data_IF_881825639822
#
_entry.id   IF_881825639822
#
_cell.length_a   1.000
_cell.length_b   1.000
_cell.length_c   1.000
_cell.angle_alpha   90.00
_cell.angle_beta   90.00
_cell.angle_gamma   90.00
#
_symmetry.space_group_name_H-M   'P 1'
#
loop_
_entity.id
_entity.type
_entity.pdbx_description
1 polymer ?
#
# COMPACT_ATOMS: atom_id res chain seq x y z
N UNK A 1 7.32 -1.39 -18.99
CA UNK A 1 9.00 -2.00 -18.86
C UNK A 1 8.33 -2.10 -17.37
N UNK A 2 7.70 -1.44 -16.58
CA UNK A 2 7.69 -1.78 -14.77
C UNK A 2 7.01 -3.05 -15.00
N UNK A 3 5.85 -3.64 -15.60
CA UNK A 3 5.70 -5.08 -15.41
C UNK A 3 6.75 -6.00 -15.67
N UNK A 4 7.86 -6.12 -16.42
CA UNK A 4 8.12 -7.02 -16.28
C UNK A 4 9.06 -7.07 -14.91
N UNK A 5 9.68 -6.06 -14.27
CA UNK A 5 9.32 -5.86 -12.95
C UNK A 5 8.82 -6.89 -11.57
N UNK A 6 7.46 -6.43 -12.22
CA UNK A 6 6.43 -7.04 -11.35
C UNK A 6 6.39 -8.81 -11.65
N UNK A 7 6.73 -8.97 -13.34
CA UNK A 7 6.76 -10.75 -13.24
C UNK A 7 7.79 -10.97 -12.75
N UNK A 8 9.01 -10.51 -12.82
CA UNK A 8 10.43 -11.10 -13.07
C UNK A 8 10.32 -11.14 -10.79
N UNK A 9 9.95 -10.23 -9.90
CA UNK A 9 9.75 -10.77 -8.52
C UNK A 9 8.62 -11.52 -8.62
N UNK A 10 7.72 -11.73 -9.31
CA UNK A 10 6.50 -13.01 -8.70
C UNK A 10 7.38 -14.18 -9.24
N UNK A 11 8.40 -14.22 -10.56
CA UNK A 11 9.11 -15.68 -10.82
C UNK A 11 10.14 -15.45 -9.27
N UNK A 12 10.53 -14.79 -9.10
CA UNK A 12 11.55 -15.01 -8.23
C UNK A 12 10.90 -15.26 -6.79
N UNK A 13 9.75 -15.20 -6.44
CA UNK A 13 9.00 -15.42 -5.53
C UNK A 13 8.89 -17.16 -5.36
N UNK A 14 8.02 -17.05 -6.56
CA UNK A 14 8.03 -18.64 -7.12
C UNK A 14 8.63 -19.65 -7.22
N UNK A 15 10.23 -19.18 -7.63
CA UNK A 15 11.39 -20.25 -7.36
C UNK A 15 12.11 -20.65 -6.54
N UNK A 16 11.68 -19.11 -5.24
CA UNK A 16 12.33 -19.43 -3.82
C UNK A 16 10.95 -20.51 -3.63
N UNK A 17 9.68 -20.65 -3.74
CA UNK A 17 8.86 -21.34 -3.29
C UNK A 17 8.84 -22.56 -3.69
N UNK A 18 9.37 -22.96 -4.43
CA UNK A 18 9.38 -24.17 -5.53
C UNK A 18 10.71 -24.93 -4.60
N UNK A 19 11.64 -24.15 -4.59
CA UNK A 19 13.29 -24.43 -3.98
C UNK A 19 12.92 -24.91 -2.75
N UNK A 20 12.15 -24.31 -1.75
CA UNK A 20 11.98 -24.64 -0.47
C UNK A 20 11.77 -25.38 -0.11
N UNK A 21 10.50 -25.90 -1.07
CA UNK A 21 9.53 -26.57 -0.77
C UNK A 21 8.39 -26.37 0.03
N UNK A 22 7.01 -26.99 0.60
CA UNK A 22 5.94 -26.74 0.70
C UNK A 22 5.93 -26.19 2.28
N UNK A 23 6.55 -27.07 3.16
CA UNK A 23 6.18 -26.52 4.50
C UNK A 23 7.21 -25.05 5.03
N UNK A 24 8.52 -25.42 4.60
CA UNK A 24 8.95 -23.67 4.55
C UNK A 24 7.96 -22.30 3.84
N UNK A 25 7.98 -22.72 2.68
CA UNK A 25 6.64 -21.72 2.34
C UNK A 25 5.65 -21.41 2.57
N UNK A 26 5.21 -22.19 3.12
CA UNK A 26 3.78 -22.05 4.00
C UNK A 26 3.62 -21.51 5.28
N UNK A 27 4.75 -21.53 6.00
CA UNK A 27 5.27 -21.15 6.98
C UNK A 27 5.61 -19.71 7.15
N UNK A 28 6.37 -19.32 5.91
CA UNK A 28 6.62 -17.81 5.79
C UNK A 28 5.89 -17.12 4.80
N UNK A 29 4.75 -17.98 4.45
CA UNK A 29 3.66 -16.94 3.96
C UNK A 29 2.57 -16.44 5.22
N UNK A 30 2.57 -17.37 6.04
CA UNK A 30 1.93 -17.29 7.30
C UNK A 30 1.89 -16.20 8.08
N UNK A 31 3.96 -16.31 8.54
CA UNK A 31 4.77 -15.00 9.32
C UNK A 31 4.19 -13.39 8.28
N UNK A 32 4.37 -13.71 6.78
CA UNK A 32 4.06 -12.31 6.36
C UNK A 32 3.10 -12.26 6.45
N UNK A 33 1.57 -12.52 6.20
CA UNK A 33 -0.10 -12.39 6.86
C UNK A 33 0.07 -11.87 8.28
N UNK A 34 0.62 -13.11 9.38
CA UNK A 34 0.67 -12.54 10.67
C UNK A 34 0.96 -10.92 10.57
N UNK A 35 2.48 -10.65 10.13
CA UNK A 35 3.53 -9.33 9.80
C UNK A 35 1.89 -8.50 9.58
N UNK A 36 1.27 -8.48 8.90
CA UNK A 36 0.85 -7.62 8.04
C UNK A 36 -0.67 -7.30 9.07
N UNK A 37 -1.23 -8.50 9.59
CA UNK A 37 -2.40 -7.81 10.30
C UNK A 37 -2.15 -7.07 11.67
N UNK A 38 -0.82 -7.88 12.52
CA UNK A 38 0.05 -7.15 13.45
C UNK A 38 0.23 -5.54 13.14
N UNK A 39 0.76 -5.29 11.52
CA UNK A 39 1.03 -4.13 11.00
C UNK A 39 -0.60 -2.93 11.12
N UNK A 40 -1.32 -3.28 11.01
CA UNK A 40 -2.99 -2.91 11.34
C UNK A 40 -3.12 -2.53 12.75
N UNK A 41 -2.55 -3.38 13.42
CA UNK A 41 -2.94 -3.11 15.19
C UNK A 41 -1.96 -1.88 15.31
N UNK A 42 -0.32 -1.92 15.21
CA UNK A 42 0.06 -1.08 15.55
C UNK A 42 0.47 -0.09 14.40
N UNK A 43 -0.42 0.50 13.54
CA UNK A 43 0.23 1.31 12.32
C UNK A 43 -0.30 2.75 13.13
N UNK A 44 -1.17 2.79 13.96
CA UNK A 44 -1.71 4.06 14.48
C UNK A 44 -0.32 5.05 15.65
N UNK A 45 0.47 4.22 16.40
CA UNK A 45 1.47 4.69 17.17
C UNK A 45 2.45 5.04 15.81
N UNK A 46 2.72 4.07 14.98
CA UNK A 46 3.97 4.68 13.96
C UNK A 46 3.00 5.93 12.72
N UNK A 47 2.10 6.12 12.92
CA UNK A 47 1.75 7.15 12.00
C UNK A 47 1.03 8.65 13.20
N UNK A 48 1.49 8.58 14.26
CA UNK A 48 1.47 9.20 15.21
C UNK A 48 3.38 10.16 15.01
N UNK A 49 3.71 9.15 15.41
CA UNK A 49 5.70 9.54 15.04
C UNK A 49 5.72 9.88 13.74
N UNK A 50 5.22 9.40 12.39
CA UNK A 50 5.27 9.84 11.18
C UNK A 50 4.92 11.47 11.10
N UNK A 51 3.66 11.79 11.62
CA UNK A 51 3.21 13.08 11.52
C UNK A 51 3.94 14.21 11.90
N UNK A 52 4.85 13.78 13.16
CA UNK A 52 6.00 15.02 13.66
C UNK A 52 6.97 14.72 12.66
N UNK A 53 7.36 14.17 11.97
CA UNK A 53 8.16 14.27 10.70
C UNK A 53 8.46 15.01 9.83
N UNK A 54 9.12 16.32 8.65
CA UNK A 54 9.03 16.50 7.62
C UNK A 54 8.45 16.15 6.38
N UNK A 55 8.49 14.59 6.24
CA UNK A 55 7.31 13.58 5.93
C UNK A 55 6.16 14.19 5.55
N UNK A 56 5.03 14.55 6.75
CA UNK A 56 4.26 14.99 6.77
C UNK A 56 3.72 16.30 5.65
N UNK A 57 4.51 17.21 5.96
CA UNK A 57 4.69 18.63 5.50
C UNK A 57 5.35 18.19 3.77
N UNK A 58 5.93 17.46 3.58
CA UNK A 58 6.52 17.36 2.12
C UNK A 58 5.39 16.62 1.48
N UNK A 59 4.64 15.80 2.32
CA UNK A 59 3.32 15.11 1.14
C UNK A 59 1.96 16.47 0.94
N UNK A 60 1.85 16.58 2.18
CA UNK A 60 0.89 17.63 1.79
C UNK A 60 0.94 18.89 0.91
N UNK A 61 2.19 19.43 0.91
CA UNK A 61 2.60 20.66 -0.26
C UNK A 61 3.02 20.00 -1.52
N UNK A 62 3.59 18.67 -1.74
CA UNK A 62 3.54 17.58 -2.61
C UNK A 62 1.96 17.58 -3.67
N UNK A 63 1.09 17.10 -2.70
CA UNK A 63 -0.60 17.43 -3.32
C UNK A 63 -1.24 18.59 -3.30
N UNK A 64 -0.86 18.97 -2.63
CA UNK A 64 -1.58 21.08 -2.78
C UNK A 64 -0.63 21.29 -4.05
N UNK A 65 0.44 21.29 -4.57
CA UNK A 65 0.89 21.99 -5.89
C UNK A 65 0.37 20.87 -6.83
N UNK A 66 0.04 19.80 -6.37
CA UNK A 66 -0.95 19.01 -7.84
C UNK A 66 -2.22 19.34 -8.04
N UNK A 67 -3.27 20.21 -7.04
CA UNK A 67 -4.25 20.54 -7.29
C UNK A 67 -4.93 22.01 -7.28
N UNK A 68 -3.33 22.88 -6.92
CA UNK A 68 -3.72 24.34 -6.22
C UNK A 68 -4.26 25.21 -8.06
N UNK A 69 -4.27 24.43 -9.45
CA UNK A 69 -4.76 24.80 -10.20
C UNK A 69 -6.15 24.69 -10.79
N UNK A 70 -6.17 23.34 -10.00
CA UNK A 70 -7.79 23.16 -10.34
C UNK A 70 -8.43 23.85 -9.74
N UNK A 71 -9.74 24.39 -10.99
CA UNK A 71 -11.12 24.74 -10.57
C UNK A 71 -12.01 23.71 -10.03
N UNK A 72 -12.06 23.33 -8.89
CA UNK A 72 -13.30 22.19 -8.48
C UNK A 72 -14.60 23.02 -8.55
N UNK A 73 -14.78 24.17 -8.97
CA UNK A 73 -16.03 24.63 -8.95
C UNK A 73 -16.87 25.33 -7.30
N UNK A 74 -18.15 25.81 -7.45
CA UNK A 74 -18.67 26.19 -6.19
C UNK A 74 -19.37 24.93 -5.59
N UNK A 75 -19.54 25.03 -4.37
CA UNK A 75 -20.77 23.96 -3.73
C UNK A 75 -19.82 22.27 -3.87
N UNK A 76 -20.41 21.31 -2.79
CA UNK A 76 -19.94 20.02 -3.02
C UNK A 76 -20.35 19.59 -3.94
N UNK A 77 -21.37 19.55 -4.77
CA UNK A 77 -21.25 18.58 -5.88
C UNK A 77 -20.55 18.79 -7.28
N UNK A 78 -20.54 20.51 -7.23
CA UNK A 78 -19.03 20.73 -8.33
C UNK A 78 -18.38 19.82 -8.05
N UNK A 79 -17.51 20.10 -6.75
CA UNK A 79 -16.65 19.61 -5.66
C UNK A 79 -16.28 18.27 -5.92
N UNK A 80 -16.90 17.57 -5.87
CA UNK A 80 -16.90 16.23 -5.76
C UNK A 80 -16.68 15.78 -7.52
N UNK A 81 -17.36 15.94 -8.37
CA UNK A 81 -17.51 15.67 -9.72
C UNK A 81 -16.01 16.11 -10.43
N UNK A 82 -15.13 17.26 -10.06
CA UNK A 82 -14.18 17.72 -10.32
C UNK A 82 -12.94 17.25 -9.82
N UNK A 83 -12.99 16.35 -8.40
CA UNK A 83 -12.29 15.33 -7.89
C UNK A 83 -12.39 13.97 -8.66
N UNK A 84 -13.30 13.68 -9.05
CA UNK A 84 -13.44 12.53 -10.04
C UNK A 84 -12.23 12.83 -11.43
N UNK A 85 -12.82 14.07 -11.80
CA UNK A 85 -12.23 14.00 -13.13
C UNK A 85 -10.51 14.70 -13.20
N UNK A 86 -10.30 15.13 -12.35
CA UNK A 86 -8.89 15.32 -12.06
C UNK A 86 -8.47 14.80 -11.22
N UNK A 87 -8.14 14.46 -10.46
CA UNK A 87 -8.07 13.13 -9.40
C UNK A 87 -7.65 11.79 -9.89
N UNK A 88 -6.79 11.96 -11.53
CA UNK A 88 -6.65 10.97 -11.72
C UNK A 88 -5.29 9.46 -11.43
N UNK A 89 -4.36 10.45 -10.98
CA UNK A 89 -3.00 10.06 -10.23
C UNK A 89 -3.29 9.18 -8.79
N UNK A 90 -4.43 8.79 -8.26
CA UNK A 90 -5.16 7.85 -7.01
C UNK A 90 -6.33 7.26 -8.08
N UNK A 91 -5.99 5.77 -7.66
CA UNK A 91 -7.42 4.88 -7.54
C UNK A 91 -8.36 5.11 -7.15
N UNK A 92 -9.25 4.82 -7.95
CA UNK A 92 -11.06 5.89 -8.42
C UNK A 92 -11.22 5.28 -6.87
N UNK A 93 -11.14 3.97 -6.16
CA UNK A 93 -12.24 3.96 -5.05
C UNK A 93 -11.48 4.69 -3.75
N UNK A 94 -10.19 5.46 -3.87
CA UNK A 94 -9.59 6.80 -2.71
C UNK A 94 -10.49 7.90 -3.59
N UNK A 95 -10.01 8.47 -4.53
CA UNK A 95 -10.67 9.26 -4.99
C UNK A 95 -12.80 9.76 -4.77
N UNK A 96 -12.84 8.17 -4.74
CA UNK A 96 -14.23 8.38 -4.41
C UNK A 96 -14.76 9.02 -2.95
N UNK A 97 -13.88 8.31 -1.62
CA UNK A 97 -13.80 8.66 -0.57
C UNK A 97 -13.47 9.98 -0.07
N UNK A 98 -13.11 10.70 -0.70
CA UNK A 98 -12.46 11.78 -0.69
C UNK A 98 -13.69 12.30 -0.71
N UNK A 99 -14.47 12.31 -2.49
CA UNK A 99 -15.61 12.97 -2.84
C UNK A 99 -16.84 12.56 -1.77
N UNK A 100 -16.92 11.16 -1.43
CA UNK A 100 -17.66 10.66 -0.59
C UNK A 100 -17.79 12.10 1.45
N UNK A 101 -16.57 11.73 1.73
CA UNK A 101 -16.70 12.73 2.85
C UNK A 101 -16.76 14.56 2.40
N UNK A 102 -16.53 14.78 1.38
CA UNK A 102 -16.42 16.11 0.78
C UNK A 102 -17.65 16.98 1.34
N UNK A 103 -17.69 17.12 2.63
CA UNK A 103 -19.20 18.22 3.62
C UNK A 103 -18.43 19.14 4.57
N UNK A 104 -19.49 19.87 5.21
CA UNK A 104 -19.07 21.22 5.69
C UNK A 104 -18.49 20.50 7.64
N UNK A 105 -19.30 19.46 7.75
CA UNK A 105 -18.38 19.21 9.17
C UNK A 105 -17.31 18.43 8.81
N UNK A 106 -16.92 17.71 7.83
CA UNK A 106 -15.74 17.17 7.69
C UNK A 106 -14.17 18.51 7.46
N UNK A 107 -14.98 19.56 7.00
CA UNK A 107 -14.54 21.04 7.27
C UNK A 107 -13.85 21.62 8.19
N UNK A 108 -15.07 21.60 9.00
CA UNK A 108 -15.01 22.01 10.02
C UNK A 108 -13.92 21.39 11.29
N UNK A 109 -14.17 20.01 11.42
CA UNK A 109 -13.31 18.99 12.11
C UNK A 109 -11.41 19.22 11.66
N UNK A 110 -11.32 19.29 10.16
CA UNK A 110 -9.87 19.58 9.75
C UNK A 110 -9.35 20.88 9.77
N UNK A 111 -10.29 21.92 10.03
CA UNK A 111 -10.11 23.58 10.45
C UNK A 111 -9.47 24.20 9.04
N UNK A 112 -10.10 24.02 8.11
CA UNK A 112 -9.87 24.01 7.05
C UNK A 112 -11.26 24.89 5.92
N UNK A 113 -10.97 25.65 5.31
CA UNK A 113 -11.23 26.50 4.56
C UNK A 113 -12.03 26.38 2.92
N UNK A 114 -11.15 25.53 2.14
CA UNK A 114 -11.00 25.37 0.72
C UNK A 114 -11.15 24.14 0.57
N UNK A 115 -11.55 23.69 -0.38
CA UNK A 115 -11.45 22.21 -1.09
C UNK A 115 -10.02 21.67 -1.05
N UNK A 116 -8.70 22.73 -1.80
CA UNK A 116 -7.51 22.04 -2.04
C UNK A 116 -6.90 21.41 -0.65
N UNK A 117 -7.32 22.83 0.60
CA UNK A 117 -6.95 22.10 1.89
C UNK A 117 -7.13 20.60 2.49
N UNK A 118 -8.81 20.80 1.94
CA UNK A 118 -9.19 19.42 2.51
C UNK A 118 -8.85 18.19 1.74
N UNK A 119 -8.56 18.28 0.67
CA UNK A 119 -7.65 17.14 -0.09
C UNK A 119 -6.24 16.86 0.13
N UNK A 120 -5.94 18.22 0.27
CA UNK A 120 -4.40 17.80 0.93
C UNK A 120 -3.97 17.23 2.08
N UNK A 121 -4.83 17.57 3.27
CA UNK A 121 -4.81 16.64 4.63
C UNK A 121 -5.41 15.61 4.24
N UNK A 122 -6.94 15.23 3.85
CA UNK A 122 -7.12 14.00 3.41
C UNK A 122 -6.10 13.02 2.71
N UNK A 123 -5.32 13.45 1.74
CA UNK A 123 -4.27 12.54 1.47
C UNK A 123 -3.27 12.29 1.57
N UNK A 124 -2.70 13.28 2.35
CA UNK A 124 -1.65 13.43 3.28
C UNK A 124 -1.44 12.71 4.25
N UNK A 125 -2.99 12.49 5.30
CA UNK A 125 -3.02 11.74 6.38
C UNK A 125 -3.43 9.83 5.84
N UNK A 126 -3.55 9.58 4.47
CA UNK A 126 -3.96 8.35 3.91
C UNK A 126 -2.54 8.04 3.64
N UNK A 127 -1.67 8.70 3.21
CA UNK A 127 -0.39 8.54 2.57
C UNK A 127 0.35 8.26 4.17
N UNK A 128 0.26 8.85 5.01
CA UNK A 128 1.26 8.89 5.71
C UNK A 128 0.92 7.34 6.51
N UNK A 129 -0.39 7.02 7.02
CA UNK A 129 -1.19 5.63 7.05
C UNK A 129 -0.55 4.86 6.11
N UNK A 130 -0.45 4.98 5.15
CA UNK A 130 -0.16 3.96 4.32
C UNK A 130 1.76 3.93 4.86
N UNK A 131 1.96 4.49 4.91
CA UNK A 131 3.93 4.63 5.33
C UNK A 131 4.00 3.85 6.88
N UNK A 132 3.14 4.34 7.79
CA UNK A 132 3.04 3.53 8.68
C UNK A 132 3.04 2.10 8.98
N UNK A 133 2.01 1.70 7.98
CA UNK A 133 1.50 0.29 7.72
C UNK A 133 2.89 -0.61 6.98
N UNK A 134 2.84 0.33 6.21
CA UNK A 134 4.41 -0.29 5.29
C UNK A 134 5.86 -0.68 5.97
N UNK A 135 6.15 0.39 7.03
CA UNK A 135 7.06 0.40 8.03
C UNK A 135 6.79 -1.04 8.74
N UNK A 136 5.54 -0.82 9.85
CA UNK A 136 5.93 -1.34 10.66
C UNK A 136 5.66 -3.10 10.32
N UNK A 137 5.13 -2.65 8.92
CA UNK A 137 5.05 -4.77 8.30
C UNK A 137 6.67 -5.13 8.10
N UNK A 138 7.57 -4.16 7.41
CA UNK A 138 8.50 -4.58 7.33
C UNK A 138 9.37 -4.60 9.03
N UNK A 139 9.23 -3.85 9.63
CA UNK A 139 10.06 -4.19 11.10
C UNK A 139 8.93 -5.61 11.54
N UNK A 140 7.98 -5.95 11.71
CA UNK A 140 7.75 -7.30 11.97
C UNK A 140 8.00 -8.36 10.92
N UNK A 141 7.73 -8.16 10.16
CA UNK A 141 8.72 -9.51 9.07
C UNK A 141 10.04 -10.06 9.52
N UNK A 142 10.75 -8.55 9.82
CA UNK A 142 12.17 -9.08 10.37
C UNK A 142 12.05 -9.77 11.64
N UNK A 143 11.56 -8.90 12.40
CA UNK A 143 11.47 -10.05 13.45
C UNK A 143 10.93 -11.51 13.44
N UNK A 144 9.60 -11.14 13.23
CA UNK A 144 9.88 -12.87 12.77
C UNK A 144 10.07 -13.76 12.12
N UNK A 145 11.09 -13.22 10.85
CA UNK A 145 11.97 -13.94 10.24
C UNK A 145 13.16 -14.18 11.15
N UNK A 146 13.89 -13.51 12.01
CA UNK A 146 14.70 -14.01 12.43
C UNK A 146 13.76 -15.05 13.52
N UNK A 147 13.05 -14.69 14.61
CA UNK A 147 12.33 -15.51 15.36
C UNK A 147 11.97 -17.24 14.45
N UNK A 148 11.37 -17.24 13.34
CA UNK A 148 11.47 -18.41 12.51
C UNK A 148 12.94 -19.37 11.99
N UNK A 149 14.18 -18.28 11.96
CA UNK A 149 15.32 -18.51 11.91
C UNK A 149 15.43 -19.46 13.28
N UNK A 150 15.13 -19.07 14.40
CA UNK A 150 15.74 -19.46 15.67
C UNK A 150 14.89 -20.82 16.09
N UNK A 151 13.54 -20.87 15.41
CA UNK A 151 13.06 -22.38 15.44
C UNK A 151 13.20 -23.15 13.90
N UNK A 152 14.30 -23.17 13.48
CA UNK A 152 14.32 -24.08 12.63
C UNK A 152 14.99 -25.30 12.48
N UNK A 153 15.31 -25.59 13.85
CA UNK A 153 15.59 -26.84 14.32
C UNK A 153 14.61 -27.21 14.22
N UNK A 154 13.14 -26.91 14.99
CA UNK A 154 12.53 -27.92 14.76
C UNK A 154 11.47 -27.80 13.79
N UNK A 155 11.59 -26.80 12.38
CA UNK A 155 11.38 -26.95 11.33
C UNK A 155 11.79 -28.27 10.36
N UNK A 156 13.09 -28.28 10.69
CA UNK A 156 13.97 -29.13 10.10
C UNK A 156 13.15 -30.55 10.47
N UNK A 157 12.67 -31.20 11.47
CA UNK A 157 12.11 -32.39 11.60
C UNK A 157 10.43 -32.84 11.23
N UNK A 158 9.45 -31.62 10.34
CA UNK A 158 8.76 -31.66 9.82
C UNK A 158 8.72 -32.87 8.61
N UNK A 159 7.86 -33.61 8.65
CA UNK A 159 7.97 -34.36 7.60
C UNK A 159 7.41 -34.15 6.22
N UNK A 160 8.49 -34.51 5.04
CA UNK A 160 8.46 -33.42 3.83
C UNK A 160 7.22 -34.46 3.11
N UNK A 161 6.06 -34.29 2.84
CA UNK A 161 4.87 -34.73 2.38
C UNK A 161 5.38 -34.98 0.86
N UNK A 162 6.08 -35.89 0.55
CA UNK A 162 6.97 -36.00 -0.84
C UNK A 162 5.90 -36.03 -2.20
N UNK A 163 4.60 -36.24 -2.21
CA UNK A 163 3.72 -36.09 -3.62
C UNK A 163 3.74 -34.79 -4.38
N UNK A 164 3.96 -33.79 -3.79
CA UNK A 164 3.63 -32.39 -4.12
C UNK A 164 4.24 -31.56 -3.49
N UNK A 165 5.46 -31.56 -3.08
CA UNK A 165 6.53 -30.71 -2.01
C UNK A 165 6.46 -29.36 -2.84
N UNK A 166 7.33 -29.25 -4.20
CA UNK A 166 8.05 -28.51 -5.35
C UNK A 166 6.47 -27.49 -5.02
N UNK A 167 5.37 -28.35 -6.35
CA UNK A 167 4.34 -27.68 -6.64
C UNK A 167 3.62 -26.55 -5.71
N UNK A 168 3.54 -27.43 -4.16
CA UNK A 168 2.91 -26.25 -3.35
C UNK A 168 3.71 -24.94 -3.02
N UNK A 169 5.13 -25.83 -2.65
CA UNK A 169 5.69 -24.60 -3.04
C UNK A 169 6.29 -23.30 -3.36
N UNK A 170 5.73 -23.57 -5.16
CA UNK A 170 5.59 -22.99 -6.04
C UNK A 170 4.34 -21.81 -5.57
N UNK A 171 3.27 -22.45 -5.98
CA UNK A 171 2.27 -21.50 -5.45
C UNK A 171 2.13 -21.11 -3.85
N UNK A 172 2.61 -21.32 -2.67
CA UNK A 172 2.98 -20.43 -1.90
C UNK A 172 3.23 -18.96 -1.97
N UNK A 173 5.00 -19.82 -2.60
CA UNK A 173 5.69 -18.67 -3.69
C UNK A 173 5.03 -17.52 -4.08
N UNK A 174 4.08 -17.54 -5.01
CA UNK A 174 3.26 -17.05 -6.00
C UNK A 174 2.48 -15.95 -4.93
N UNK A 175 1.38 -16.86 -4.00
CA UNK A 175 0.69 -16.34 -2.98
C UNK A 175 1.56 -15.08 -2.40
N UNK A 176 2.62 -15.31 -1.46
CA UNK A 176 3.58 -14.44 -1.02
C UNK A 176 4.29 -13.36 -1.95
N UNK A 177 4.25 -13.50 -3.16
CA UNK A 177 4.71 -12.67 -4.04
C UNK A 177 3.70 -11.73 -3.94
N UNK A 178 2.50 -11.98 -5.23
CA UNK A 178 1.47 -11.17 -4.42
C UNK A 178 1.46 -10.25 -3.49
N UNK A 179 1.12 -10.92 -2.56
CA UNK A 179 0.71 -10.10 -0.87
C UNK A 179 1.78 -9.28 -0.81
N UNK A 180 2.99 -9.40 -1.13
CA UNK A 180 4.47 -8.59 -0.74
C UNK A 180 4.62 -7.22 -1.74
N UNK A 181 4.00 -7.53 -2.84
CA UNK A 181 3.96 -6.64 -4.34
C UNK A 181 2.49 -5.62 -3.73
N UNK A 182 1.88 -6.17 -3.22
CA UNK A 182 0.35 -5.11 -2.82
C UNK A 182 0.80 -4.60 -1.59
N UNK A 183 1.99 -5.11 -0.71
CA UNK A 183 2.21 -4.35 0.43
C UNK A 183 3.17 -3.48 0.07
N UNK A 184 3.65 -3.47 -1.37
CA UNK A 184 5.02 -2.25 -1.42
C UNK A 184 3.98 -0.85 -2.37
N UNK A 185 2.99 -1.80 -3.20
CA UNK A 185 2.05 -0.75 -3.57
C UNK A 185 1.52 0.26 -2.59
N UNK A 186 1.52 -0.05 -1.55
CA UNK A 186 1.00 1.08 -0.08
C UNK A 186 1.78 2.29 -0.42
N UNK A 187 3.15 1.89 -0.92
CA UNK A 187 4.00 3.36 -0.89
C UNK A 187 3.91 3.92 -1.93
N UNK A 188 3.19 3.91 -2.92
CA UNK A 188 3.43 4.21 -4.35
C UNK A 188 2.80 5.83 -4.44
N UNK A 189 1.35 5.87 -3.47
CA UNK A 189 1.06 7.20 -3.52
C UNK A 189 1.60 8.31 -3.34
N UNK A 190 2.90 8.20 -1.91
CA UNK A 190 3.99 8.68 -1.80
C UNK A 190 4.50 9.20 -2.53
N UNK A 191 5.61 8.67 -3.67
CA UNK A 191 6.38 8.86 -4.27
C UNK A 191 5.79 9.41 -5.90
N UNK A 192 3.88 9.37 -5.94
CA UNK A 192 3.68 10.33 -6.58
C UNK A 192 2.78 11.60 -6.04
N UNK A 193 2.71 11.57 -4.76
CA UNK A 193 3.07 12.55 -4.26
C UNK A 193 4.06 13.53 -4.33
N UNK A 194 5.20 13.26 -4.38
CA UNK A 194 6.39 13.99 -4.13
C UNK A 194 7.05 14.51 -5.80
N UNK A 195 7.18 15.95 -6.04
CA UNK A 195 7.81 16.19 -7.14
C UNK A 195 9.26 15.39 -8.38
N UNK A 196 10.12 14.80 -6.54
CA UNK A 196 10.68 14.46 -7.09
C UNK A 196 10.89 12.84 -8.26
N UNK A 197 9.36 12.46 -8.07
CA UNK A 197 8.98 11.38 -8.89
C UNK A 197 7.44 11.44 -9.63
N UNK A 198 7.62 12.22 -10.05
CA UNK A 198 6.46 13.02 -11.09
C UNK A 198 5.99 11.73 -12.08
N UNK A 199 6.91 11.02 -13.01
CA UNK A 199 6.70 10.31 -14.14
C UNK A 199 6.31 8.77 -13.24
N UNK A 200 6.50 8.71 -12.31
CA UNK A 200 6.05 7.46 -11.50
C UNK A 200 4.29 7.25 -12.02
N UNK A 201 3.21 8.22 -11.69
CA UNK A 201 2.22 8.41 -12.49
C UNK A 201 1.79 7.48 -13.70
N UNK A 202 2.72 8.38 -14.83
CA UNK A 202 2.70 7.97 -15.86
C UNK A 202 2.95 6.72 -16.57
N UNK A 203 4.14 6.50 -15.60
CA UNK A 203 5.25 5.00 -16.00
C UNK A 203 3.84 3.24 -15.50
N UNK A 204 3.12 4.07 -14.21
CA UNK A 204 2.16 3.41 -14.22
C UNK A 204 0.48 3.35 -15.07
N UNK A 205 0.37 4.09 -15.30
CA UNK A 205 -0.62 4.48 -16.43
C UNK A 205 -0.61 3.78 -17.88
N UNK A 206 0.60 3.97 -18.31
CA UNK A 206 1.46 2.98 -19.41
C UNK A 206 1.48 1.53 -19.18
N UNK A 207 1.24 1.00 -18.21
CA UNK A 207 1.31 -0.56 -17.80
C UNK A 207 -0.04 -0.78 -17.69
N UNK A 208 0.00 -2.09 -17.51
CA UNK A 208 -1.04 -3.31 -17.32
C UNK A 208 -1.28 -3.94 -16.28
N UNK A 209 -0.51 -4.82 -15.79
CA UNK A 209 -0.10 -5.36 -14.53
C UNK A 209 -0.09 -4.69 -13.47
N UNK A 210 0.72 -3.43 -13.50
CA UNK A 210 1.03 -2.67 -12.35
C UNK A 210 0.06 -1.73 -12.41
N UNK A 211 -0.91 -1.33 -13.20
CA UNK A 211 -1.91 -0.60 -13.17
C UNK A 211 -3.18 -1.14 -12.46
N UNK A 212 -2.90 -2.47 -12.96
CA UNK A 212 -4.40 -3.23 -12.26
C UNK A 212 -4.16 -3.72 -10.87
N UNK A 213 -2.94 -3.37 -10.08
CA UNK A 213 -2.43 -4.16 -9.06
C UNK A 213 -2.61 -2.74 -8.28
N UNK A 214 -2.30 -1.58 -8.73
CA UNK A 214 -2.15 -0.40 -8.60
C UNK A 214 -3.67 0.19 -8.19
N UNK A 215 -4.97 0.48 -9.29
CA UNK A 215 -6.05 0.34 -9.00
C UNK A 215 -6.81 -0.62 -7.98
N UNK A 216 -6.11 -1.82 -7.88
CA UNK A 216 -6.92 -2.93 -7.43
C UNK A 216 -6.35 -4.00 -5.97
N UNK A 217 -5.26 -2.55 -5.35
CA UNK A 217 -4.74 -2.73 -4.30
C UNK A 217 -5.97 -3.37 -3.38
N UNK A 218 -6.08 -4.69 -3.07
CA UNK A 218 -6.84 -5.07 -1.77
C UNK A 218 -6.31 -4.80 -0.49
N UNK A 219 -5.10 -4.39 -0.26
CA UNK A 219 -4.61 -3.95 1.30
C UNK A 219 -4.85 -2.83 1.42
N UNK A 220 -4.64 -1.39 0.36
CA UNK A 220 -5.87 -0.25 0.48
C UNK A 220 -7.05 -0.61 0.60
N UNK A 221 -7.58 -1.58 0.03
CA UNK A 221 -9.55 -1.96 -0.31
C UNK A 221 -9.93 -2.04 1.66
N UNK A 222 -8.67 -3.12 1.99
CA UNK A 222 -8.77 -3.28 3.43
C UNK A 222 -8.77 -2.57 4.50
N UNK A 223 -7.57 -1.80 4.17
CA UNK A 223 -7.34 -0.50 4.93
C UNK A 223 -8.53 0.41 5.28
N UNK A 224 -9.24 0.75 4.10
CA UNK A 224 -10.26 1.70 3.94
C UNK A 224 -11.76 1.41 4.32
N UNK A 225 -11.87 -0.43 4.95
CA UNK A 225 -12.49 -0.67 5.92
C UNK A 225 -12.58 -0.21 7.22
N UNK A 226 -11.67 0.50 7.56
CA UNK A 226 -11.73 0.42 9.22
C UNK A 226 -10.81 1.76 9.58
N UNK A 227 -11.13 3.38 8.76
CA UNK A 227 -11.25 4.36 8.55
C UNK A 227 -12.63 5.29 8.13
#
# INVERSE_FOLDING_TARGET
MIDLIVVLILIIFAAIGYKRGFIRSALTLCSTVVALVLSFIVYPATNMILKTTPIYTSIYEGVFNKIEAIDFGKGIQSQGNAILENIKWLPEFLTMQIKNNNNTAMYEMLGVKTIQEYISIYIANMIISMIAIFVTWLLLKVILGIVLRMLGSIIEHLPIVSSFNHGFGLIFGLVKGILTLSVIGLVIPLFIALPAFQDISQSIEASVLTKWMYDNNFIIMIYNYFI
#
